data_IF_893488503364
#
_entry.id   IF_893488503364
#
_cell.length_a   1.000
_cell.length_b   1.000
_cell.length_c   1.000
_cell.angle_alpha   90.00
_cell.angle_beta   90.00
_cell.angle_gamma   90.00
#
_symmetry.space_group_name_H-M   'P 1'
#
loop_
_entity.id
_entity.type
_entity.pdbx_description
1 polymer ?
#
# COMPACT_ATOMS: atom_id res chain seq x y z
N UNK A 1 -56.48 -2.27 25.57
CA UNK A 1 -56.41 -1.52 24.32
C UNK A 1 -55.01 -0.27 23.96
N UNK A 2 -54.40 -0.59 23.24
CA UNK A 2 -53.23 1.00 22.83
C UNK A 2 -54.14 2.05 22.67
N UNK A 3 -53.77 3.20 22.73
CA UNK A 3 -52.33 3.44 21.80
C UNK A 3 -51.89 4.23 22.48
N UNK A 4 -50.57 5.19 22.68
CA UNK A 4 -49.83 6.68 22.38
C UNK A 4 -48.52 5.64 22.42
N UNK A 5 -47.37 6.24 21.58
CA UNK A 5 -46.85 7.54 20.51
C UNK A 5 -45.97 7.46 20.09
N UNK A 6 -45.22 8.08 19.00
CA UNK A 6 -44.54 8.33 18.16
C UNK A 6 -43.42 7.06 17.70
N UNK A 7 -43.81 7.40 16.41
CA UNK A 7 -42.95 7.43 15.22
C UNK A 7 -41.06 8.31 15.53
N UNK A 8 -40.78 7.59 16.19
CA UNK A 8 -39.12 8.59 15.74
C UNK A 8 -38.59 7.54 14.91
N UNK A 9 -37.98 8.12 13.96
CA UNK A 9 -37.48 7.86 12.91
C UNK A 9 -35.58 7.40 12.68
N UNK A 10 -35.31 6.65 11.88
CA UNK A 10 -34.20 5.89 11.79
C UNK A 10 -32.79 5.77 12.60
N UNK A 11 -33.32 4.12 13.06
CA UNK A 11 -31.86 3.29 13.30
C UNK A 11 -31.68 3.00 11.92
N UNK A 12 -30.93 3.23 11.41
CA UNK A 12 -30.18 2.87 10.04
C UNK A 12 -29.10 1.74 11.44
N UNK A 13 -29.67 0.21 11.19
CA UNK A 13 -28.68 -0.60 11.71
C UNK A 13 -27.21 -0.65 10.59
N UNK A 14 -26.74 0.62 10.72
CA UNK A 14 -25.17 0.21 10.46
C UNK A 14 -24.36 0.57 11.64
N UNK A 15 -23.00 -0.56 11.48
CA UNK A 15 -21.97 -0.20 12.82
C UNK A 15 -21.51 1.32 12.81
N UNK A 16 -21.41 1.77 13.91
CA UNK A 16 -20.23 2.50 14.00
C UNK A 16 -19.24 2.28 13.34
N UNK A 17 -18.45 3.60 12.34
CA UNK A 17 -17.69 3.35 11.69
C UNK A 17 -16.04 3.31 12.43
N UNK A 18 -16.04 3.76 13.84
CA UNK A 18 -14.83 3.09 14.48
C UNK A 18 -14.97 1.72 14.82
N UNK A 19 -15.45 0.27 14.30
CA UNK A 19 -14.94 -0.91 14.93
C UNK A 19 -14.75 -1.49 13.48
N UNK A 20 -15.25 -0.75 12.37
CA UNK A 20 -14.80 -1.31 11.22
C UNK A 20 -13.61 -1.95 10.07
N UNK A 21 -13.01 -0.51 10.75
CA UNK A 21 -11.61 -0.13 10.11
C UNK A 21 -10.49 -0.89 10.83
N UNK A 22 -10.11 -1.73 11.75
CA UNK A 22 -9.37 -2.30 12.34
C UNK A 22 -8.36 -3.14 11.92
N UNK A 23 -8.44 -3.65 10.48
CA UNK A 23 -7.32 -4.45 9.84
C UNK A 23 -6.71 -3.17 8.63
N UNK A 24 -5.37 -3.77 8.54
CA UNK A 24 -4.27 -2.93 7.64
C UNK A 24 -5.02 -3.58 6.52
N UNK A 25 -5.19 -2.76 5.37
CA UNK A 25 -5.52 -3.47 4.01
C UNK A 25 -3.67 -4.24 3.93
N UNK A 26 -4.22 -5.40 2.98
CA UNK A 26 -3.29 -6.16 2.28
C UNK A 26 -1.71 -5.31 1.61
N UNK A 27 -2.68 -4.52 0.66
CA UNK A 27 -2.05 -3.46 0.26
C UNK A 27 -0.70 -2.84 0.94
N UNK A 28 -1.41 -2.06 1.91
CA UNK A 28 -0.51 -1.54 2.70
C UNK A 28 0.76 -2.30 3.30
N UNK A 29 0.53 -3.39 3.71
CA UNK A 29 1.47 -4.82 4.41
C UNK A 29 2.47 -4.57 3.26
N UNK A 30 1.81 -5.25 1.99
CA UNK A 30 2.57 -5.35 1.14
C UNK A 30 3.65 -4.22 0.63
N UNK A 31 3.03 -2.86 0.89
CA UNK A 31 4.28 -2.05 0.57
C UNK A 31 5.19 -1.70 1.69
N UNK A 32 4.68 -1.64 3.18
CA UNK A 32 5.73 -1.74 4.07
C UNK A 32 6.64 -2.89 3.97
N UNK A 33 6.56 -3.73 3.32
CA UNK A 33 7.54 -5.19 3.60
C UNK A 33 8.06 -4.57 2.49
N UNK A 34 8.11 -4.37 1.28
CA UNK A 34 9.27 -3.92 -0.36
C UNK A 34 9.95 -2.57 0.37
N UNK A 35 9.27 -1.72 1.59
CA UNK A 35 9.99 -0.49 1.90
C UNK A 35 10.96 -1.11 2.54
N UNK A 36 10.75 -1.99 3.71
CA UNK A 36 11.84 -3.03 4.39
C UNK A 36 12.90 -3.37 3.66
N UNK A 37 12.39 -4.29 2.66
CA UNK A 37 13.50 -5.15 1.84
C UNK A 37 14.25 -3.96 0.95
N UNK A 38 13.94 -2.68 0.48
CA UNK A 38 15.04 -1.60 0.29
C UNK A 38 15.63 -1.06 1.42
N UNK A 39 15.45 -1.15 2.16
CA UNK A 39 16.08 -0.67 3.53
C UNK A 39 16.77 -1.07 3.50
N UNK A 40 16.82 -2.43 3.91
CA UNK A 40 17.92 -3.55 4.05
C UNK A 40 19.12 -3.86 3.34
N UNK A 41 18.41 -3.66 1.81
CA UNK A 41 19.67 -3.59 0.76
C UNK A 41 19.40 -4.99 0.26
N UNK A 42 18.01 -5.26 0.56
CA UNK A 42 18.11 -7.10 -0.19
C UNK A 42 17.48 -7.10 -1.34
N UNK A 43 16.77 -5.51 -1.41
CA UNK A 43 15.98 -4.80 -2.87
C UNK A 43 16.94 -4.20 -3.44
N UNK A 44 18.18 -4.13 -4.29
CA UNK A 44 19.44 -3.47 -4.94
C UNK A 44 18.33 -2.09 -5.63
N UNK A 45 19.22 -0.84 -5.54
CA UNK A 45 18.80 -0.31 -6.99
C UNK A 45 18.69 -0.46 -8.13
N UNK A 46 17.88 -0.33 -8.64
CA UNK A 46 17.53 -0.68 -10.52
C UNK A 46 16.90 -2.19 -10.35
N UNK A 47 17.15 -2.60 -9.33
CA UNK A 47 16.82 -3.97 -9.42
C UNK A 47 14.82 -3.89 -9.84
N UNK A 48 14.33 -5.35 -10.70
CA UNK A 48 13.42 -5.14 -11.48
C UNK A 48 12.51 -5.69 -10.40
N UNK A 49 10.99 -4.99 -10.26
CA UNK A 49 10.06 -5.27 -9.07
C UNK A 49 9.13 -5.24 -10.16
N UNK A 50 8.69 -6.94 -10.19
CA UNK A 50 7.70 -7.52 -11.03
C UNK A 50 6.37 -8.05 -10.44
N UNK A 51 5.15 -7.46 -10.28
CA UNK A 51 3.28 -7.93 -9.29
C UNK A 51 3.31 -8.92 -9.72
N UNK A 52 3.49 -9.94 -10.71
CA UNK A 52 3.53 -11.79 -10.60
C UNK A 52 4.33 -12.48 -9.94
N UNK A 53 5.84 -12.32 -9.70
CA UNK A 53 6.45 -12.39 -9.07
C UNK A 53 6.49 -12.04 -7.76
N UNK A 54 6.45 -11.04 -7.62
CA UNK A 54 6.17 -10.47 -5.95
C UNK A 54 4.84 -11.47 -5.19
N UNK A 55 3.93 -11.12 -6.21
CA UNK A 55 2.77 -12.20 -5.96
C UNK A 55 2.78 -13.40 -5.53
N UNK A 56 3.39 -14.33 -6.40
CA UNK A 56 3.55 -15.55 -5.94
C UNK A 56 4.44 -15.88 -4.90
N UNK A 57 5.98 -14.97 -4.70
CA UNK A 57 6.28 -14.94 -3.39
C UNK A 57 5.85 -14.51 -2.33
N UNK A 58 4.61 -13.93 -2.32
CA UNK A 58 4.15 -13.35 -0.82
C UNK A 58 2.74 -14.37 -0.83
N UNK A 59 2.48 -15.19 -2.38
CA UNK A 59 1.13 -16.45 -1.72
C UNK A 59 -0.08 -15.76 -1.53
N UNK A 60 0.18 -14.21 -2.40
CA UNK A 60 -0.98 -13.44 -2.77
C UNK A 60 -1.35 -13.12 -4.18
N UNK A 61 -2.83 -12.71 -4.26
CA UNK A 61 -3.32 -12.03 -5.49
C UNK A 61 -2.42 -10.91 -6.29
N UNK A 62 -2.06 -10.78 -7.54
CA UNK A 62 -1.53 -9.73 -8.24
C UNK A 62 -2.26 -7.83 -7.65
N UNK A 63 -3.91 -8.07 -7.48
CA UNK A 63 -4.34 -6.92 -7.06
C UNK A 63 -3.79 -6.11 -5.93
N UNK A 64 -3.68 -6.64 -4.77
CA UNK A 64 -2.55 -6.00 -3.58
C UNK A 64 -1.53 -5.76 -3.98
N UNK A 65 -0.75 -6.27 -5.03
CA UNK A 65 0.60 -6.31 -5.19
C UNK A 65 0.90 -4.51 -5.57
N UNK A 66 -0.14 -4.36 -7.06
CA UNK A 66 -0.21 -3.87 -7.98
C UNK A 66 -0.47 -2.61 -7.21
N UNK A 67 -1.43 -2.43 -6.16
CA UNK A 67 -1.64 -1.04 -5.61
C UNK A 67 -0.48 -0.50 -4.64
N UNK A 68 -0.04 -1.76 -4.12
CA UNK A 68 1.50 -1.26 -3.37
C UNK A 68 2.38 -0.86 -4.36
N UNK A 69 2.61 -1.03 -5.76
CA UNK A 69 3.81 -0.70 -6.56
C UNK A 69 3.09 0.51 -6.56
N UNK A 70 2.23 0.69 -7.04
CA UNK A 70 1.62 2.19 -6.91
C UNK A 70 1.88 2.80 -6.33
N UNK A 71 1.57 2.69 -4.90
CA UNK A 71 1.94 3.38 -3.88
C UNK A 71 3.43 3.97 -3.56
N UNK A 72 4.18 3.00 -4.02
CA UNK A 72 5.64 3.12 -4.15
C UNK A 72 6.56 3.84 -5.16
N UNK A 73 5.77 3.72 -6.41
CA UNK A 73 6.10 4.05 -7.54
C UNK A 73 6.00 5.96 -6.60
N UNK A 74 4.81 6.53 -6.68
CA UNK A 74 4.25 7.88 -5.88
C UNK A 74 5.46 7.99 -4.67
N UNK A 75 5.65 7.40 -3.50
CA UNK A 75 6.73 7.54 -2.71
C UNK A 75 8.11 7.53 -3.11
N UNK A 76 8.04 7.62 -4.36
CA UNK A 76 9.62 7.58 -5.09
C UNK A 76 10.53 6.00 -4.53
N UNK A 77 10.01 5.54 -3.68
CA UNK A 77 10.66 3.85 -4.03
C UNK A 77 10.99 2.91 -4.99
N UNK A 78 10.31 3.11 -6.16
CA UNK A 78 10.32 2.49 -7.14
C UNK A 78 9.69 3.90 -8.18
N UNK A 79 9.95 2.94 -9.50
CA UNK A 79 10.22 3.95 -10.61
C UNK A 79 9.69 3.24 -11.86
N UNK A 80 8.97 3.76 -12.79
CA UNK A 80 9.18 2.95 -14.21
C UNK A 80 9.86 3.44 -15.38
N UNK A 81 10.57 2.44 -15.52
CA UNK A 81 12.02 2.64 -16.20
C UNK A 81 10.97 2.21 -18.09
N UNK A 82 11.02 3.16 -19.03
CA UNK A 82 10.95 2.96 -20.77
C UNK A 82 11.15 1.05 -20.82
N UNK A 83 10.10 0.62 -21.29
CA UNK A 83 10.74 -0.31 -21.90
C UNK A 83 11.81 -1.69 -20.80
N UNK A 84 11.52 -1.60 -19.53
CA UNK A 84 12.25 -2.52 -18.57
C UNK A 84 10.77 -2.50 -17.07
N UNK A 85 9.80 -1.66 -17.23
CA UNK A 85 8.93 -2.30 -16.15
C UNK A 85 9.31 -1.43 -14.80
N UNK A 86 9.33 -1.82 -13.74
CA UNK A 86 8.99 -1.20 -12.18
C UNK A 86 10.69 -1.80 -11.76
N UNK A 87 11.29 -0.77 -10.85
CA UNK A 87 12.32 -1.00 -10.61
C UNK A 87 12.39 -0.10 -9.72
N UNK A 88 13.41 -0.48 -7.99
CA UNK A 88 13.70 0.56 -7.58
C UNK A 88 14.62 1.61 -8.14
N UNK A 89 14.27 2.60 -7.48
CA UNK A 89 14.62 3.83 -7.63
C UNK A 89 16.18 3.89 -7.18
N UNK A 90 17.24 4.40 -7.65
CA UNK A 90 18.45 5.02 -7.40
C UNK A 90 18.48 6.10 -7.04
N UNK A 91 18.39 6.57 -5.94
CA UNK A 91 18.56 7.54 -4.79
C UNK A 91 20.21 7.81 -5.33
N UNK A 92 20.25 9.31 -5.72
CA UNK A 92 21.24 10.12 -6.30
C UNK A 92 22.05 10.25 -4.95
N UNK A 93 22.94 10.95 -4.73
CA UNK A 93 24.04 11.27 -2.92
C UNK A 93 23.72 12.35 -3.45
N UNK A 94 23.27 13.35 -4.05
CA UNK A 94 22.74 14.58 -4.31
C UNK A 94 21.58 14.92 -3.05
N UNK A 95 20.43 13.57 -3.84
CA UNK A 95 19.35 13.65 -2.92
C UNK A 95 19.35 13.28 -1.26
N UNK A 96 20.24 12.42 -1.37
CA UNK A 96 20.50 12.15 0.23
C UNK A 96 20.67 13.66 1.25
N UNK A 97 21.34 14.65 0.62
CA UNK A 97 21.88 15.68 1.08
C UNK A 97 20.81 16.62 1.36
N UNK A 98 19.88 16.81 0.40
CA UNK A 98 18.95 17.88 0.37
C UNK A 98 17.93 17.38 1.88
N UNK A 99 17.62 16.11 2.33
CA UNK A 99 16.56 15.71 3.36
C UNK A 99 17.71 16.43 4.86
N UNK A 100 18.86 16.68 4.92
CA UNK A 100 19.32 16.60 6.21
C UNK A 100 20.19 18.56 5.79
N UNK A 101 19.51 19.34 5.35
CA UNK A 101 19.96 20.81 5.15
C UNK A 101 19.00 21.33 5.90
#
# INVERSE_FOLDING_TARGET
MSYHTRDERLNTGWPRDEELLQRVPLGEQIKELVIDTIMSGELQPGERVVAKTLAARLGVSQAPVREAIRDLILLGFLENVPYKGTSVRSFTTKELRDVYA
#
